data_IF_535603166744
#
_entry.id   IF_535603166744
#
_cell.length_a   1.000
_cell.length_b   1.000
_cell.length_c   1.000
_cell.angle_alpha   90.00
_cell.angle_beta   90.00
_cell.angle_gamma   90.00
#
_symmetry.space_group_name_H-M   'P 1'
#
loop_
_entity.id
_entity.type
_entity.pdbx_description
1 polymer ?
#
# COMPACT_ATOMS: atom_id res chain seq x y z
N UNK A 1 -51.73 52.83 -7.22
CA UNK A 1 -51.15 52.11 -7.03
C UNK A 1 -51.41 50.67 -6.91
N UNK A 2 -50.68 49.79 -7.46
CA UNK A 2 -50.95 48.56 -8.25
C UNK A 2 -50.42 47.39 -6.64
N UNK A 3 -51.19 47.07 -5.78
CA UNK A 3 -50.71 45.65 -5.59
C UNK A 3 -50.59 44.65 -5.77
N UNK A 4 -49.18 44.17 -6.18
CA UNK A 4 -49.88 42.70 -6.69
C UNK A 4 -49.53 41.38 -5.34
N UNK A 5 -50.45 41.09 -5.56
CA UNK A 5 -50.61 39.97 -4.40
C UNK A 5 -49.84 38.75 -4.83
N UNK A 6 -48.83 38.57 -3.90
CA UNK A 6 -47.78 36.89 -4.39
C UNK A 6 -48.43 36.00 -3.63
N UNK A 7 -49.16 35.07 -4.48
CA UNK A 7 -49.48 33.80 -3.85
C UNK A 7 -48.83 33.17 -2.64
N UNK A 8 -49.24 33.17 -1.65
CA UNK A 8 -48.01 32.28 -0.24
C UNK A 8 -47.63 31.25 -0.68
N UNK A 9 -47.90 30.69 -1.35
CA UNK A 9 -48.01 29.18 -1.50
C UNK A 9 -46.60 28.84 -3.20
N UNK A 10 -46.54 30.09 -3.58
CA UNK A 10 -45.42 30.65 -4.40
C UNK A 10 -44.15 31.00 -3.71
N UNK A 11 -44.51 31.47 -2.62
CA UNK A 11 -43.54 32.15 -1.88
C UNK A 11 -42.57 30.66 -1.07
N UNK A 12 -43.30 29.75 -0.48
CA UNK A 12 -42.63 28.88 -0.22
C UNK A 12 -42.41 27.90 -0.85
N UNK A 13 -42.46 27.61 -2.23
CA UNK A 13 -41.67 27.01 -3.18
C UNK A 13 -40.68 27.42 -3.68
N UNK A 14 -40.48 28.61 -3.86
CA UNK A 14 -39.15 29.18 -4.24
C UNK A 14 -38.37 29.22 -2.87
N UNK A 15 -38.36 29.40 -1.62
CA UNK A 15 -37.64 29.26 -0.51
C UNK A 15 -37.19 27.50 -0.40
N UNK A 16 -38.48 26.62 -0.62
CA UNK A 16 -37.50 24.93 -0.62
C UNK A 16 -36.28 24.84 -1.68
N UNK A 17 -36.63 25.48 -3.04
CA UNK A 17 -35.78 25.66 -4.09
C UNK A 17 -34.65 26.13 -3.71
N UNK A 18 -34.63 27.41 -3.28
CA UNK A 18 -33.24 28.12 -2.62
C UNK A 18 -32.81 27.02 -1.59
N UNK A 19 -33.16 26.67 -0.79
CA UNK A 19 -32.69 26.16 0.20
C UNK A 19 -31.57 24.50 -0.32
N UNK A 20 -32.74 23.95 -1.07
CA UNK A 20 -32.04 22.84 -1.74
C UNK A 20 -31.15 23.05 -2.73
N UNK A 21 -30.81 24.35 -3.04
CA UNK A 21 -29.62 24.72 -4.16
C UNK A 21 -28.35 25.32 -3.38
N UNK A 22 -28.75 25.74 -2.37
CA UNK A 22 -27.47 26.52 -0.94
C UNK A 22 -27.16 25.09 -0.33
N UNK A 23 -28.05 24.10 -0.28
CA UNK A 23 -27.28 22.56 0.03
C UNK A 23 -26.60 22.17 -0.95
N UNK A 24 -26.97 21.68 -1.83
CA UNK A 24 -26.20 21.10 -3.21
C UNK A 24 -24.94 21.64 -3.31
N UNK A 25 -24.67 23.37 -3.59
CA UNK A 25 -23.50 24.05 -3.47
C UNK A 25 -22.82 24.05 -2.47
N UNK A 26 -23.00 23.90 -1.32
CA UNK A 26 -21.99 23.85 0.13
C UNK A 26 -21.78 22.50 0.35
N UNK A 27 -22.32 21.28 -0.27
CA UNK A 27 -21.58 19.89 -0.05
C UNK A 27 -20.65 19.78 -1.41
N UNK A 28 -20.96 20.60 -2.92
CA UNK A 28 -19.95 20.68 -3.61
C UNK A 28 -18.47 21.48 -2.89
N UNK A 29 -19.00 22.40 -2.50
CA UNK A 29 -17.78 23.06 -1.86
C UNK A 29 -17.10 22.25 -1.06
N UNK A 30 -17.75 21.79 -0.05
CA UNK A 30 -17.22 20.54 1.10
C UNK A 30 -16.35 19.71 0.33
N UNK A 31 -16.39 19.27 -0.74
CA UNK A 31 -16.30 17.69 -1.31
C UNK A 31 -15.05 18.52 -2.09
N UNK A 32 -15.21 19.86 -2.73
CA UNK A 32 -13.55 20.16 -3.31
C UNK A 32 -12.33 21.01 -2.53
N UNK A 33 -12.72 20.90 -1.27
CA UNK A 33 -11.79 21.39 -0.33
C UNK A 33 -11.04 20.33 -0.07
N UNK A 34 -11.76 18.72 0.46
CA UNK A 34 -11.27 17.56 1.24
C UNK A 34 -10.43 17.18 -0.59
N UNK A 35 -10.89 16.78 -1.83
CA UNK A 35 -9.71 16.86 -2.78
C UNK A 35 -8.64 17.79 -3.15
N UNK A 36 -8.60 19.17 -2.89
CA UNK A 36 -6.84 20.02 -2.89
C UNK A 36 -6.50 19.54 -1.39
N UNK A 37 -6.99 19.07 -0.71
CA UNK A 37 -6.16 18.78 0.60
C UNK A 37 -5.47 17.75 0.60
N UNK A 38 -6.19 16.37 -0.02
CA UNK A 38 -5.25 15.41 -0.49
C UNK A 38 -4.47 15.37 -1.76
N UNK A 39 -5.00 16.42 -3.22
CA UNK A 39 -4.06 16.81 -3.79
C UNK A 39 -2.62 17.81 -3.36
N UNK A 40 -2.83 18.23 -2.66
CA UNK A 40 -1.72 19.22 -1.84
C UNK A 40 -0.69 18.00 -1.06
N UNK A 41 -1.23 17.26 -0.15
CA UNK A 41 -0.55 16.17 0.64
C UNK A 41 0.40 15.18 -0.77
N UNK A 42 -0.35 15.15 -1.51
CA UNK A 42 0.19 14.32 -2.29
C UNK A 42 1.66 15.19 -3.21
N UNK A 43 1.69 16.32 -3.03
CA UNK A 43 2.89 17.00 -4.16
C UNK A 43 4.28 16.73 -3.60
N UNK A 44 4.95 16.12 -4.51
CA UNK A 44 6.16 15.97 -4.01
C UNK A 44 7.77 16.72 -5.16
N UNK A 45 7.37 17.95 -5.08
CA UNK A 45 8.18 18.75 -6.17
C UNK A 45 9.32 19.19 -5.65
N UNK A 46 9.82 18.57 -3.82
CA UNK A 46 11.29 19.09 -3.46
C UNK A 46 11.08 18.11 -2.32
N UNK A 47 12.59 17.92 -1.99
CA UNK A 47 12.90 17.40 -1.14
C UNK A 47 12.14 17.37 0.34
N UNK A 48 12.30 18.22 0.35
CA UNK A 48 11.28 19.16 1.99
C UNK A 48 9.69 18.42 1.99
N UNK A 49 9.32 18.66 0.78
CA UNK A 49 7.80 17.85 0.68
C UNK A 49 7.86 16.34 0.78
N UNK A 50 8.55 15.50 0.46
CA UNK A 50 8.95 14.38 0.52
C UNK A 50 9.27 13.40 1.66
N UNK A 51 10.07 14.59 2.38
CA UNK A 51 10.46 13.99 3.80
C UNK A 51 9.46 14.12 4.76
N UNK A 52 8.66 15.31 4.41
CA UNK A 52 7.16 15.81 5.32
C UNK A 52 6.33 14.57 5.59
N UNK A 53 6.49 14.20 4.34
CA UNK A 53 5.09 13.08 4.07
C UNK A 53 5.92 11.53 4.37
N UNK A 54 6.82 11.09 3.92
CA UNK A 54 7.99 10.05 4.91
C UNK A 54 7.35 10.21 6.12
N UNK A 55 8.22 11.54 6.87
CA UNK A 55 7.57 11.34 8.03
C UNK A 55 6.13 11.71 8.70
N UNK A 56 5.24 11.62 7.84
CA UNK A 56 3.91 11.82 8.22
C UNK A 56 3.58 9.92 8.47
N UNK A 57 4.07 9.36 7.77
CA UNK A 57 3.82 7.83 7.51
C UNK A 57 4.75 7.40 8.60
N UNK A 58 5.54 7.73 9.03
CA UNK A 58 6.39 7.78 10.95
C UNK A 58 7.40 7.04 10.21
N UNK A 59 8.51 6.77 8.78
CA UNK A 59 9.33 6.58 8.76
C UNK A 59 10.23 7.31 8.89
N UNK A 60 11.97 6.76 9.32
CA UNK A 60 12.53 7.92 9.54
C UNK A 60 13.70 7.29 8.16
N UNK A 61 14.04 8.15 7.73
CA UNK A 61 15.54 7.92 6.68
C UNK A 61 16.46 8.87 6.84
N UNK A 62 17.06 8.83 5.74
CA UNK A 62 18.39 10.04 5.21
C UNK A 62 17.47 11.85 4.45
N UNK A 63 17.82 12.35 4.97
CA UNK A 63 16.98 13.29 4.99
C UNK A 63 17.31 14.15 3.05
N UNK A 64 18.22 13.26 2.36
CA UNK A 64 18.33 13.34 0.80
C UNK A 64 17.85 11.69 0.21
N UNK A 65 17.49 12.06 -0.64
CA UNK A 65 17.55 10.51 -1.49
C UNK A 65 18.52 9.62 -1.92
N UNK A 66 18.79 8.90 -1.80
CA UNK A 66 20.02 7.53 -2.08
C UNK A 66 19.99 7.52 -3.27
N UNK A 67 18.89 7.35 -3.82
CA UNK A 67 18.97 7.08 -5.48
C UNK A 67 17.45 7.94 -5.78
N UNK A 68 17.48 8.11 -7.07
CA UNK A 68 16.61 8.63 -8.14
C UNK A 68 16.63 8.50 -9.25
N UNK A 69 15.73 7.22 -9.87
CA UNK A 69 15.86 6.71 -11.01
C UNK A 69 14.83 6.97 -11.82
N UNK A 70 15.11 7.33 -12.79
CA UNK A 70 13.73 7.82 -14.69
C UNK A 70 13.28 6.61 -14.93
N UNK A 71 11.92 6.18 -15.07
CA UNK A 71 11.46 5.21 -15.54
C UNK A 71 10.12 5.09 -16.17
N UNK A 72 9.69 4.51 -17.14
CA UNK A 72 9.08 4.27 -18.12
C UNK A 72 8.10 3.37 -17.50
N UNK A 73 6.28 3.23 -17.13
CA UNK A 73 5.72 2.39 -16.84
C UNK A 73 5.23 1.67 -17.96
N UNK A 74 5.02 0.55 -18.13
CA UNK A 74 5.08 -0.10 -19.09
C UNK A 74 3.36 0.31 -19.91
N UNK A 75 3.55 0.26 -21.10
CA UNK A 75 2.16 0.20 -21.81
C UNK A 75 0.89 -1.16 -21.39
N UNK A 76 1.71 -2.20 -21.16
CA UNK A 76 1.24 -3.84 -21.07
C UNK A 76 1.89 -4.14 -19.93
N UNK A 77 0.50 -4.67 -18.46
CA UNK A 77 1.17 -5.09 -17.11
C UNK A 77 1.47 -6.62 -17.36
N UNK A 78 2.60 -7.14 -17.03
CA UNK A 78 2.62 -8.82 -17.10
C UNK A 78 2.03 -8.62 -16.06
N UNK A 79 2.36 -10.03 -15.66
CA UNK A 79 1.61 -10.94 -13.84
C UNK A 79 2.35 -10.00 -12.71
N UNK A 80 4.01 -9.90 -13.10
CA UNK A 80 4.61 -9.42 -11.96
C UNK A 80 4.25 -7.46 -11.47
N UNK A 81 3.73 -6.59 -12.57
CA UNK A 81 3.56 -5.30 -12.85
C UNK A 81 2.37 -5.36 -12.16
N UNK A 82 1.36 -6.38 -12.91
CA UNK A 82 -0.41 -6.37 -12.03
C UNK A 82 -0.17 -6.94 -10.97
N UNK A 83 0.20 -7.40 -10.54
CA UNK A 83 0.53 -7.81 -8.57
C UNK A 83 1.25 -6.42 -8.10
N UNK A 84 2.10 -5.86 -8.62
CA UNK A 84 2.74 -4.49 -8.11
C UNK A 84 1.73 -3.18 -8.32
N UNK A 85 0.67 -3.49 -8.97
CA UNK A 85 -0.42 -2.25 -9.43
C UNK A 85 -1.68 -2.94 -8.42
N UNK A 86 -1.81 -3.98 -8.16
CA UNK A 86 -2.77 -4.53 -7.01
C UNK A 86 -2.01 -4.02 -5.55
N UNK A 87 -1.17 -4.07 -4.91
CA UNK A 87 -0.29 -3.23 -4.11
C UNK A 87 -0.40 -1.50 -3.77
N UNK A 88 -0.53 -1.05 -5.12
CA UNK A 88 -0.21 0.26 -4.84
C UNK A 88 -2.35 0.52 -5.06
N UNK A 89 -3.26 -0.18 -5.53
CA UNK A 89 -4.94 0.06 -5.53
C UNK A 89 -4.99 -0.04 -4.17
N UNK A 90 -4.43 -0.79 -3.40
CA UNK A 90 -4.78 -1.08 -2.24
C UNK A 90 -4.18 0.25 -1.26
N UNK A 91 -3.54 0.98 -1.41
CA UNK A 91 -2.90 2.42 -0.70
C UNK A 91 -3.93 3.67 -1.58
N UNK A 92 -4.55 3.11 -2.63
CA UNK A 92 -5.34 4.57 -3.01
C UNK A 92 -4.73 5.24 -4.23
N UNK A 93 -3.91 4.50 -4.84
CA UNK A 93 -2.76 4.78 -6.39
C UNK A 93 -3.48 3.50 -7.60
N UNK A 94 -3.64 4.29 -8.87
CA UNK A 94 -3.58 3.38 -9.90
C UNK A 94 -2.28 3.57 -10.82
N UNK A 95 -1.77 2.85 -10.88
CA UNK A 95 -0.86 3.09 -12.30
C UNK A 95 -0.86 2.61 -13.68
N UNK A 96 -2.38 2.26 -13.44
CA UNK A 96 -2.76 1.96 -15.10
C UNK A 96 -3.41 3.47 -15.99
N UNK A 97 -3.47 4.44 -15.00
CA UNK A 97 -3.53 5.81 -15.53
C UNK A 97 -2.49 5.90 -16.11
N UNK A 98 -1.50 5.86 -15.84
CA UNK A 98 0.09 6.43 -16.32
C UNK A 98 0.70 5.16 -17.06
N UNK A 99 0.01 4.42 -17.84
CA UNK A 99 0.78 3.39 -18.77
C UNK A 99 1.19 4.40 -19.60
N UNK A 100 2.85 4.14 -19.94
CA UNK A 100 3.89 5.06 -21.02
C UNK A 100 4.12 6.48 -20.63
N UNK A 101 4.02 6.40 -19.40
CA UNK A 101 4.37 7.90 -18.70
C UNK A 101 5.98 7.75 -18.50
N UNK A 102 6.50 8.65 -18.18
CA UNK A 102 7.94 8.56 -17.87
C UNK A 102 7.79 9.62 -16.56
N UNK A 103 8.11 8.26 -15.37
CA UNK A 103 8.09 8.89 -14.02
C UNK A 103 9.30 9.09 -13.36
N UNK A 104 9.52 9.40 -12.06
CA UNK A 104 10.80 9.62 -11.44
C UNK A 104 10.39 8.92 -9.91
N UNK A 105 11.66 7.79 -9.89
CA UNK A 105 11.69 7.15 -8.21
C UNK A 105 12.40 7.49 -7.33
N UNK A 106 12.40 8.16 -6.43
CA UNK A 106 13.23 8.63 -5.16
C UNK A 106 13.46 7.06 -4.18
N UNK A 107 14.36 7.03 -3.97
CA UNK A 107 14.69 5.99 -2.95
C UNK A 107 15.10 6.17 -1.87
N UNK A 108 15.14 5.95 -0.16
CA UNK A 108 15.26 6.28 0.84
C UNK A 108 15.99 5.14 1.82
N UNK A 109 17.00 5.06 2.27
CA UNK A 109 16.67 4.16 3.34
C UNK A 109 16.43 3.88 4.44
N UNK A 110 15.52 3.13 5.02
CA UNK A 110 14.83 3.42 5.87
C UNK A 110 16.12 2.85 7.50
N UNK A 111 15.46 3.45 8.36
CA UNK A 111 16.25 2.96 9.47
C UNK A 111 15.71 2.29 10.94
N UNK A 112 14.20 2.81 11.27
CA UNK A 112 13.30 2.23 11.96
C UNK A 112 12.26 0.77 11.67
N UNK A 113 13.12 0.77 10.66
CA UNK A 113 12.09 -0.70 10.16
C UNK A 113 12.40 -2.40 11.23
N UNK A 114 10.97 -2.21 11.78
CA UNK A 114 11.60 -3.47 12.72
C UNK A 114 12.16 -4.44 12.16
N UNK A 115 13.15 -5.21 13.23
CA UNK A 115 14.13 -6.43 13.00
C UNK A 115 14.59 -6.43 11.30
N UNK A 116 14.73 -5.49 10.76
CA UNK A 116 15.57 -5.20 9.15
C UNK A 116 16.36 -3.81 9.21
N UNK A 117 17.63 -4.55 8.68
CA UNK A 117 18.09 -3.41 8.21
C UNK A 117 18.24 -2.67 6.97
N UNK A 118 18.22 -3.37 5.64
CA UNK A 118 18.47 -3.24 4.56
C UNK A 118 17.14 -3.14 3.70
N UNK A 119 16.14 -2.27 4.23
CA UNK A 119 15.13 -1.68 4.10
C UNK A 119 15.10 -0.32 3.06
N UNK A 120 13.99 -0.30 1.75
CA UNK A 120 14.59 1.08 1.28
C UNK A 120 13.22 1.48 1.05
N UNK A 121 12.45 2.73 1.29
CA UNK A 121 11.23 3.34 0.76
C UNK A 121 11.37 3.97 -0.68
N UNK A 122 10.63 3.75 -1.41
CA UNK A 122 10.75 4.38 -2.98
C UNK A 122 9.01 5.06 -3.30
N UNK A 123 8.98 6.35 -3.44
CA UNK A 123 8.36 7.16 -3.97
C UNK A 123 8.17 7.31 -5.30
N UNK A 124 7.54 6.82 -6.23
CA UNK A 124 6.66 7.09 -7.68
C UNK A 124 6.08 8.25 -7.90
N UNK A 125 7.00 9.51 -8.51
CA UNK A 125 6.47 10.27 -8.68
C UNK A 125 6.30 11.07 -10.66
N UNK A 126 5.40 11.36 -10.88
CA UNK A 126 4.56 11.70 -12.18
C UNK A 126 4.26 13.41 -12.00
N UNK A 127 4.81 14.37 -12.92
CA UNK A 127 4.78 16.08 -12.77
C UNK A 127 4.60 16.58 -11.51
N UNK A 128 5.57 16.18 -10.35
CA UNK A 128 5.51 16.36 -9.02
C UNK A 128 4.56 15.87 -8.01
N UNK A 129 3.75 14.59 -8.28
CA UNK A 129 2.79 14.30 -8.12
C UNK A 129 2.99 12.73 -7.41
N UNK A 130 3.05 12.36 -6.30
CA UNK A 130 3.14 11.04 -6.04
C UNK A 130 1.98 10.15 -6.13
N UNK A 131 2.26 8.96 -7.11
CA UNK A 131 1.19 8.38 -7.77
C UNK A 131 1.52 6.83 -7.36
N UNK A 132 2.60 6.38 -5.99
CA UNK A 132 2.83 4.92 -5.79
C UNK A 132 3.99 5.34 -5.06
N UNK A 133 4.24 4.18 -4.43
CA UNK A 133 5.55 3.83 -3.61
C UNK A 133 5.26 2.63 -3.19
N UNK A 134 6.58 2.16 -1.96
CA UNK A 134 6.14 1.15 -1.61
C UNK A 134 7.68 1.26 -0.69
N UNK A 135 7.94 -0.09 0.48
CA UNK A 135 8.76 -0.25 1.48
C UNK A 135 9.09 -1.60 0.90
N UNK A 136 10.41 -1.81 0.92
CA UNK A 136 11.06 -3.18 0.36
C UNK A 136 11.70 -3.53 1.01
N UNK A 137 12.26 -4.57 1.77
CA UNK A 137 13.62 -4.95 2.00
C UNK A 137 14.22 -5.89 0.42
N UNK A 138 16.11 -5.16 0.72
CA UNK A 138 16.64 -5.12 -0.74
C UNK A 138 17.56 -7.04 -0.51
N UNK A 139 17.15 -7.74 0.76
CA UNK A 139 17.48 -8.90 0.78
C UNK A 139 17.14 -9.98 0.02
N UNK A 140 17.50 -11.19 -0.54
CA UNK A 140 17.06 -12.08 -1.53
C UNK A 140 15.49 -12.21 -1.29
N UNK A 141 15.37 -13.23 -0.22
CA UNK A 141 13.98 -13.29 -0.01
C UNK A 141 13.18 -12.35 1.02
N UNK A 142 13.47 -11.20 0.45
CA UNK A 142 13.03 -9.58 0.87
C UNK A 142 11.33 -9.79 0.77
N UNK A 143 10.49 -8.44 1.38
CA UNK A 143 9.26 -7.97 1.15
C UNK A 143 9.47 -7.25 0.77
N UNK A 144 7.81 -7.09 0.03
CA UNK A 144 7.94 -5.57 -0.05
C UNK A 144 5.89 -5.45 -0.17
N UNK A 145 6.31 -4.15 0.37
CA UNK A 145 4.37 -3.57 1.06
C UNK A 145 4.48 -1.91 0.89
N UNK A 146 2.98 -1.74 1.17
CA UNK A 146 2.74 -0.24 1.22
C UNK A 146 3.41 0.61 1.74
N UNK A 147 3.39 1.76 1.47
CA UNK A 147 4.19 3.18 1.98
C UNK A 147 3.80 3.33 3.52
N UNK A 148 2.29 2.63 4.47
CA UNK A 148 2.08 3.07 5.30
C UNK A 148 2.76 1.94 6.33
N UNK A 149 3.18 2.13 7.37
CA UNK A 149 3.76 1.55 8.50
C UNK A 149 2.38 0.49 8.94
N UNK A 150 2.96 -1.00 9.34
CA UNK A 150 1.63 -1.98 9.33
C UNK A 150 2.20 -1.77 10.80
N UNK A 151 1.23 -1.26 11.72
CA UNK A 151 1.46 -1.60 12.96
C UNK A 151 0.91 -2.97 13.61
N UNK A 152 1.71 -4.04 13.44
CA UNK A 152 1.75 -5.08 14.14
C UNK A 152 0.70 -4.57 15.38
N UNK A 153 -0.62 -5.10 15.47
CA UNK A 153 -1.41 -5.40 16.75
C UNK A 153 -1.59 -6.49 17.38
N UNK A 154 -0.38 -6.35 18.22
CA UNK A 154 0.18 -7.25 19.04
C UNK A 154 -1.11 -7.93 19.64
N UNK A 155 -1.15 -9.00 19.12
CA UNK A 155 -2.02 -10.26 19.18
C UNK A 155 -2.01 -10.21 20.53
N UNK A 156 -2.60 -9.76 21.81
CA UNK A 156 -2.87 -9.78 23.25
C UNK A 156 -4.04 -11.57 23.24
N UNK A 157 -2.63 -12.14 23.64
CA UNK A 157 -2.90 -13.56 24.14
C UNK A 157 -4.25 -13.87 24.92
N UNK A 158 -5.35 -14.12 24.62
CA UNK A 158 -6.53 -14.09 25.68
C UNK A 158 -5.97 -16.39 25.85
N UNK A 159 -5.14 -15.87 26.45
CA UNK A 159 -5.02 -18.02 26.84
C UNK A 159 -6.31 -18.42 27.69
N UNK A 160 -7.44 -18.31 27.83
CA UNK A 160 -7.84 -19.05 28.81
C UNK A 160 -8.33 -20.34 28.59
N UNK A 161 -7.34 -20.96 29.41
CA UNK A 161 -7.08 -22.68 29.66
C UNK A 161 -8.64 -22.89 30.13
N UNK A 162 -9.14 -23.79 29.85
CA UNK A 162 -10.24 -24.73 30.10
C UNK A 162 -9.88 -26.39 30.11
N UNK A 163 -9.00 -26.86 31.33
CA UNK A 163 -8.70 -28.35 31.41
C UNK A 163 -10.14 -28.77 31.62
N UNK A 164 -9.51 -29.99 30.86
CA UNK A 164 -10.70 -31.21 30.92
C UNK A 164 -10.26 -32.71 30.32
N UNK A 165 -10.03 -33.28 31.75
CA UNK A 165 -9.46 -34.48 31.73
C UNK A 165 -10.07 -35.84 30.69
N UNK A 166 -9.62 -36.94 30.02
CA UNK A 166 -9.66 -38.26 30.37
C UNK A 166 -9.19 -38.95 29.20
N UNK A 167 -8.48 -39.83 29.81
CA UNK A 167 -8.40 -41.02 29.81
C UNK A 167 -8.54 -42.45 29.06
N UNK A 168 -7.65 -43.15 28.60
CA UNK A 168 -7.40 -44.44 28.40
C UNK A 168 -7.47 -45.35 26.98
N UNK A 169 -6.24 -45.86 26.99
CA UNK A 169 -5.66 -47.11 26.60
C UNK A 169 -5.93 -47.67 25.34
N UNK A 170 -4.90 -47.92 25.10
CA UNK A 170 -4.59 -49.16 24.28
C UNK A 170 -4.40 -49.84 23.16
N UNK A 171 -3.11 -50.10 22.76
CA UNK A 171 -2.35 -51.64 22.03
C UNK A 171 -2.19 -50.97 20.99
N UNK A 172 -0.75 -52.13 21.20
CA UNK A 172 0.13 -52.49 20.54
C UNK A 172 0.10 -53.25 18.60
N UNK A 173 1.15 -53.38 17.80
CA UNK A 173 2.14 -53.99 17.89
C UNK A 173 2.55 -53.99 16.55
N UNK A 174 4.06 -54.11 16.92
CA UNK A 174 5.24 -54.96 16.05
C UNK A 174 4.77 -54.73 14.29
N UNK A 175 6.33 -54.34 13.85
CA UNK A 175 7.28 -55.18 13.53
C UNK A 175 7.49 -55.45 12.17
N UNK A 176 8.82 -55.44 11.48
CA UNK A 176 9.16 -56.08 10.38
C UNK A 176 9.63 -55.35 9.35
N UNK A 177 10.76 -55.62 9.17
CA UNK A 177 11.73 -56.00 8.94
C UNK A 177 12.82 -55.46 7.49
N UNK A 178 13.53 -55.15 7.44
CA UNK A 178 14.61 -55.16 6.43
C UNK A 178 14.23 -55.11 5.08
N UNK A 179 15.66 -54.71 4.41
CA UNK A 179 16.98 -54.99 3.75
C UNK A 179 17.09 -54.05 2.49
N UNK A 180 18.70 -53.28 2.64
CA UNK A 180 19.83 -53.98 2.11
C UNK A 180 19.05 -54.22 0.76
N UNK A 181 20.02 -53.35 -0.22
CA UNK A 181 21.46 -53.56 -0.70
C UNK A 181 21.71 -52.74 -1.98
N UNK A 182 22.78 -51.71 -1.67
CA UNK A 182 24.38 -51.74 -2.83
C UNK A 182 24.11 -51.36 -4.08
N UNK A 183 24.48 -50.56 -3.87
CA UNK A 183 26.38 -50.60 -4.76
C UNK A 183 26.71 -49.80 -6.02
N UNK A 184 27.26 -48.88 -5.94
CA UNK A 184 28.41 -48.59 -6.50
C UNK A 184 28.83 -48.48 -8.21
N UNK A 185 29.58 -47.03 -8.07
CA UNK A 185 30.56 -46.68 -9.26
C UNK A 185 30.48 -46.62 -10.47
N UNK A 186 30.70 -45.41 -11.15
CA UNK A 186 31.79 -45.02 -11.50
C UNK A 186 32.43 -44.78 -12.62
N UNK A 187 33.02 -43.34 -13.21
CA UNK A 187 34.04 -43.45 -14.48
C UNK A 187 33.28 -41.77 -15.06
N UNK A 188 33.85 -40.91 -15.11
CA UNK A 188 35.22 -40.31 -15.73
C UNK A 188 35.01 -39.99 -16.97
N UNK A 189 35.48 -38.71 -16.92
CA UNK A 189 36.59 -38.49 -18.74
C UNK A 189 35.47 -37.09 -19.88
N UNK A 190 35.90 -36.31 -19.61
CA UNK A 190 37.56 -35.91 -20.29
C UNK A 190 36.71 -35.03 -21.67
N UNK A 191 37.15 -34.00 -21.76
CA UNK A 191 37.15 -33.52 -23.29
C UNK A 191 36.25 -33.11 -24.44
N UNK A 192 36.34 -32.01 -24.36
CA UNK A 192 36.97 -30.81 -25.33
C UNK A 192 36.81 -29.34 -25.45
#
# INVERSE_FOLDING_TARGET
MFIKTVKIKSFWAAVTVLSVVGVAVAAILFASQGARERAAMYRMTSEHQRQEFISELGWETDEEYDTCRIVIIPQEFDEVYTSYNDLQKQQGFDLEEYKGKTVEIYSYPVHNYPGESDVMLSLMVYNGQLIGGDVCSTAIDGFMQGLRRIEEKESADDSSATDDSSSAADDSSEADDSSKTDSVADTSEETA
#
